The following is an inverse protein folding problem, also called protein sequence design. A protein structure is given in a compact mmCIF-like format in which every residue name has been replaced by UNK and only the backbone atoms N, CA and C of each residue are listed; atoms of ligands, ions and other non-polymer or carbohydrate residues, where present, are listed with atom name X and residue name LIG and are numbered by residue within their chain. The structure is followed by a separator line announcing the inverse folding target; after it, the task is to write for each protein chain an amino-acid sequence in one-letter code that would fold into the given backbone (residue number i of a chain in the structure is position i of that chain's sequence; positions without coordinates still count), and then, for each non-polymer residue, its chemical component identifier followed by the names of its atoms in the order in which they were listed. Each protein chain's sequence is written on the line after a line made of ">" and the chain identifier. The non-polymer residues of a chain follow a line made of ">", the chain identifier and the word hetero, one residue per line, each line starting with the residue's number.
data_IF_116770431430
#
_entry.id   IF_116770431430
#
_cell.length_a   1.000
_cell.length_b   1.000
_cell.length_c   1.000
_cell.angle_alpha   90.00
_cell.angle_beta   90.00
_cell.angle_gamma   90.00
#
_symmetry.space_group_name_H-M   'P 1'
#
loop_
_entity.id
_entity.type
_entity.pdbx_description
1 polymer ?
#
# COMPACT_ATOMS: atom_id res chain seq x y z
N UNK A 1 71.71 45.81 -1.44
CA UNK A 1 71.43 44.41 -2.49
C UNK A 1 70.00 44.85 -2.05
N UNK A 2 69.08 45.30 -3.18
CA UNK A 2 67.60 44.87 -2.72
C UNK A 2 67.02 43.60 -3.47
N UNK A 3 65.96 43.26 -2.88
CA UNK A 3 65.27 42.19 -3.50
C UNK A 3 63.96 42.68 -4.04
N UNK A 4 64.31 41.44 -5.60
CA UNK A 4 63.17 42.61 -6.06
C UNK A 4 61.33 41.42 -6.13
N UNK A 5 60.44 42.38 -6.60
CA UNK A 5 59.24 42.18 -6.19
C UNK A 5 58.96 40.85 -7.40
N UNK A 6 58.63 40.19 -6.88
CA UNK A 6 57.50 38.85 -7.90
C UNK A 6 55.97 39.92 -8.23
N UNK A 7 56.18 40.39 -9.94
CA UNK A 7 55.24 40.26 -10.46
C UNK A 7 54.32 38.90 -10.97
N UNK A 8 53.28 39.32 -10.50
CA UNK A 8 52.19 38.37 -11.36
C UNK A 8 52.29 38.31 -12.86
N UNK A 9 52.40 36.90 -13.59
CA UNK A 9 52.76 37.09 -15.01
C UNK A 9 50.94 37.22 -15.71
N UNK A 10 51.06 37.83 -16.70
CA UNK A 10 49.68 37.60 -17.37
C UNK A 10 49.41 36.74 -18.16
N UNK A 11 48.18 36.36 -18.06
CA UNK A 11 46.87 35.56 -19.06
C UNK A 11 47.05 35.43 -19.64
N UNK A 12 47.86 34.32 -20.91
CA UNK A 12 47.69 34.39 -22.23
C UNK A 12 46.59 34.71 -22.93
N UNK A 13 46.54 36.07 -23.37
CA UNK A 13 45.80 36.61 -24.95
C UNK A 13 45.62 36.00 -26.06
N UNK A 14 44.86 34.91 -26.40
CA UNK A 14 45.43 34.86 -28.07
C UNK A 14 44.36 35.59 -28.87
N UNK A 15 44.84 36.54 -29.54
CA UNK A 15 44.08 37.70 -30.93
C UNK A 15 44.03 36.33 -32.36
N UNK A 16 42.58 35.97 -32.61
CA UNK A 16 42.73 35.49 -33.98
C UNK A 16 42.31 36.54 -34.55
N UNK A 17 43.29 36.58 -35.56
CA UNK A 17 43.41 37.54 -36.74
C UNK A 17 42.46 37.12 -38.25
N UNK A 18 41.00 37.49 -38.10
CA UNK A 18 40.16 37.22 -39.00
C UNK A 18 40.61 37.92 -40.69
N UNK A 19 40.58 36.78 -41.67
CA UNK A 19 41.12 36.73 -42.82
C UNK A 19 39.77 37.79 -43.64
N UNK A 20 39.43 38.57 -43.14
CA UNK A 20 38.39 39.57 -43.76
C UNK A 20 38.87 41.14 -43.64
N UNK A 21 39.08 41.87 -44.85
CA UNK A 21 39.73 43.57 -44.57
C UNK A 21 38.11 44.09 -44.98
N UNK A 22 37.38 44.11 -43.55
CA UNK A 22 36.33 45.02 -43.52
C UNK A 22 35.52 44.73 -42.22
N UNK A 23 35.77 44.37 -41.40
CA UNK A 23 34.72 44.11 -40.47
C UNK A 23 35.95 43.36 -39.21
N UNK A 24 35.75 44.98 -38.61
CA UNK A 24 36.92 44.32 -37.38
C UNK A 24 35.91 44.29 -35.88
N UNK A 25 35.28 42.47 -36.06
CA UNK A 25 34.76 42.13 -35.21
C UNK A 25 35.73 42.13 -33.97
N UNK A 26 35.72 42.59 -33.18
CA UNK A 26 36.54 42.62 -31.93
C UNK A 26 36.59 41.37 -31.35
N UNK A 27 37.51 40.47 -31.03
CA UNK A 27 37.44 38.94 -30.84
C UNK A 27 37.51 39.22 -29.52
N UNK A 28 36.62 38.23 -28.83
CA UNK A 28 36.43 38.35 -27.61
C UNK A 28 37.71 38.16 -26.95
N UNK A 29 37.89 38.00 -25.60
CA UNK A 29 39.77 38.29 -25.08
C UNK A 29 39.33 36.98 -24.03
N UNK A 30 39.38 35.68 -24.47
CA UNK A 30 38.84 34.56 -23.48
C UNK A 30 40.08 34.41 -22.28
N UNK A 31 39.47 34.69 -21.17
CA UNK A 31 40.63 34.08 -20.68
C UNK A 31 40.37 32.65 -19.44
N UNK A 32 41.44 31.70 -19.74
CA UNK A 32 41.23 30.83 -19.27
C UNK A 32 41.89 30.18 -18.08
N UNK A 33 41.53 29.28 -17.06
CA UNK A 33 42.57 28.95 -15.43
C UNK A 33 43.79 28.09 -16.39
N UNK A 34 44.67 28.24 -15.48
CA UNK A 34 46.24 27.79 -15.66
C UNK A 34 46.06 26.25 -15.89
N UNK A 35 45.21 25.49 -14.80
CA UNK A 35 44.97 24.01 -14.24
C UNK A 35 44.36 23.39 -15.33
N UNK A 36 44.04 23.81 -16.22
CA UNK A 36 43.48 23.07 -17.20
C UNK A 36 44.68 22.15 -18.50
N UNK A 37 44.32 20.97 -18.41
CA UNK A 37 44.85 19.80 -19.77
C UNK A 37 45.09 21.50 -21.42
N UNK A 38 46.27 20.95 -21.73
CA UNK A 38 47.06 22.13 -23.32
C UNK A 38 45.45 21.58 -24.54
N UNK A 39 44.92 20.42 -24.32
CA UNK A 39 43.87 19.82 -25.24
C UNK A 39 42.83 20.52 -24.99
N UNK A 40 42.20 20.60 -23.77
CA UNK A 40 41.40 21.39 -23.28
C UNK A 40 41.22 22.36 -23.24
N UNK A 41 42.46 23.09 -22.51
CA UNK A 41 42.23 24.82 -22.70
C UNK A 41 42.22 25.31 -24.17
N UNK A 42 43.01 24.48 -25.51
CA UNK A 42 42.57 24.92 -27.03
C UNK A 42 40.97 24.87 -27.37
N UNK A 43 40.17 23.58 -26.62
CA UNK A 43 39.08 23.09 -27.12
C UNK A 43 38.29 24.37 -26.18
N UNK A 44 38.25 24.66 -24.82
CA UNK A 44 37.25 25.61 -23.98
C UNK A 44 37.41 27.18 -24.78
N UNK A 45 38.48 27.13 -25.01
CA UNK A 45 38.82 28.82 -25.73
C UNK A 45 38.33 28.74 -26.99
N UNK A 46 38.01 27.64 -28.41
CA UNK A 46 37.54 27.45 -29.44
C UNK A 46 35.66 27.97 -29.11
N UNK A 47 35.40 26.74 -27.89
CA UNK A 47 33.97 27.06 -27.86
C UNK A 47 33.47 27.86 -26.89
N UNK A 48 34.23 28.62 -26.10
CA UNK A 48 33.91 30.13 -25.62
C UNK A 48 33.91 31.12 -26.68
N UNK A 49 34.63 31.48 -27.59
CA UNK A 49 34.61 32.08 -28.54
C UNK A 49 33.44 32.20 -29.40
N UNK A 50 33.38 30.72 -29.76
CA UNK A 50 32.12 30.39 -30.49
C UNK A 50 30.54 30.85 -29.90
N UNK A 51 30.59 30.40 -28.48
CA UNK A 51 29.77 31.07 -27.90
C UNK A 51 29.35 32.65 -27.60
N UNK A 52 30.43 33.03 -27.54
CA UNK A 52 30.73 34.28 -27.83
C UNK A 52 30.16 35.17 -28.77
N UNK A 53 30.29 34.39 -29.62
CA UNK A 53 30.00 35.29 -31.06
C UNK A 53 28.20 34.71 -31.23
N UNK A 54 27.99 33.70 -31.05
CA UNK A 54 26.55 33.20 -31.04
C UNK A 54 25.79 34.52 -30.06
N UNK A 55 26.48 34.86 -28.40
CA UNK A 55 25.92 35.61 -28.11
C UNK A 55 26.14 37.19 -28.61
N UNK A 56 26.76 37.42 -29.69
CA UNK A 56 26.53 38.44 -30.02
C UNK A 56 25.62 38.51 -31.54
N UNK A 57 25.12 37.58 -31.92
CA UNK A 57 23.99 36.78 -33.00
C UNK A 57 22.86 36.34 -32.51
N UNK A 58 22.50 36.77 -31.43
CA UNK A 58 21.25 36.18 -30.45
C UNK A 58 20.38 36.13 -31.18
N UNK A 59 20.18 37.09 -31.85
CA UNK A 59 18.58 36.87 -32.35
C UNK A 59 18.36 35.82 -34.01
N UNK A 60 19.70 35.27 -33.98
CA UNK A 60 19.98 34.16 -35.41
C UNK A 60 19.97 32.90 -35.08
N UNK A 61 20.25 32.51 -33.54
CA UNK A 61 20.70 31.05 -33.17
C UNK A 61 20.57 30.66 -31.29
N UNK A 62 19.31 30.91 -30.62
CA UNK A 62 19.58 30.69 -29.19
C UNK A 62 19.77 29.48 -29.06
N UNK A 63 19.50 28.20 -30.29
CA UNK A 63 19.76 26.64 -29.71
C UNK A 63 21.16 26.73 -30.02
N UNK A 64 22.34 26.99 -30.66
CA UNK A 64 23.65 27.14 -31.16
C UNK A 64 24.14 27.34 -30.04
N UNK A 65 23.27 29.08 -29.49
CA UNK A 65 24.91 28.91 -28.09
C UNK A 65 24.23 28.59 -26.85
N UNK A 66 23.18 27.44 -26.70
CA UNK A 66 23.02 26.88 -25.46
C UNK A 66 23.65 25.53 -25.74
N UNK A 67 23.79 25.18 -26.30
CA UNK A 67 24.50 23.71 -27.59
C UNK A 67 25.78 24.44 -27.17
N UNK A 68 26.47 25.12 -27.72
CA UNK A 68 28.20 25.16 -27.62
C UNK A 68 28.64 25.98 -26.31
N UNK A 69 27.52 26.61 -25.12
CA UNK A 69 28.04 26.66 -23.68
C UNK A 69 28.08 25.60 -23.22
N UNK A 70 27.14 24.26 -23.44
CA UNK A 70 27.13 23.50 -22.72
C UNK A 70 28.59 22.23 -22.79
N UNK A 71 28.86 22.40 -24.25
CA UNK A 71 30.27 21.70 -24.54
C UNK A 71 31.22 22.90 -24.22
N UNK A 72 31.25 23.89 -24.00
CA UNK A 72 32.06 24.82 -23.27
C UNK A 72 32.12 24.18 -21.59
N UNK A 73 30.95 24.01 -20.83
CA UNK A 73 31.11 23.71 -19.95
C UNK A 73 31.41 22.47 -19.53
N UNK A 74 31.11 21.45 -20.69
CA UNK A 74 31.62 20.34 -20.76
C UNK A 74 32.80 20.04 -20.84
N UNK A 75 33.45 20.81 -21.57
CA UNK A 75 35.41 20.78 -21.97
C UNK A 75 36.08 21.50 -20.85
N UNK A 76 35.51 22.61 -19.85
CA UNK A 76 36.09 22.75 -18.91
C UNK A 76 36.10 22.14 -17.74
N UNK A 77 35.01 21.27 -17.76
CA UNK A 77 34.36 20.75 -15.95
C UNK A 77 34.01 21.65 -15.18
N UNK A 78 33.21 21.14 -14.34
CA UNK A 78 32.37 21.57 -13.20
C UNK A 78 32.87 22.67 -12.18
N UNK A 79 33.95 22.39 -11.85
CA UNK A 79 34.63 22.99 -10.65
C UNK A 79 35.52 24.66 -11.57
N UNK A 80 34.62 25.63 -10.96
CA UNK A 80 35.59 26.71 -11.30
C UNK A 80 34.78 27.27 -13.14
N UNK A 81 33.75 26.87 -13.03
CA UNK A 81 32.55 27.44 -14.42
C UNK A 81 31.91 28.36 -14.10
N UNK A 82 31.43 28.77 -12.73
CA UNK A 82 30.61 30.12 -12.56
C UNK A 82 31.55 31.27 -12.75
N UNK A 83 32.98 31.49 -12.45
CA UNK A 83 33.94 31.92 -11.82
C UNK A 83 34.42 32.52 -13.40
N UNK A 84 34.70 31.20 -14.26
CA UNK A 84 34.94 31.39 -16.01
C UNK A 84 34.28 32.06 -16.53
N UNK A 85 32.74 31.12 -16.75
CA UNK A 85 31.71 31.94 -17.69
C UNK A 85 31.81 33.77 -17.06
N UNK A 86 31.10 34.00 -15.40
CA UNK A 86 31.08 35.39 -15.41
C UNK A 86 32.28 36.71 -15.96
N UNK A 87 33.62 35.65 -15.96
CA UNK A 87 34.71 36.66 -16.22
C UNK A 87 35.07 36.91 -17.87
N UNK A 88 34.15 35.52 -18.97
CA UNK A 88 34.53 35.55 -20.07
C UNK A 88 33.03 35.75 -20.60
N UNK A 89 31.68 35.87 -20.10
CA UNK A 89 30.56 36.13 -20.65
C UNK A 89 29.76 37.32 -20.08
N UNK A 90 30.41 38.45 -19.67
CA UNK A 90 30.14 39.52 -18.69
C UNK A 90 29.09 40.18 -18.85
N UNK A 91 28.21 40.56 -20.08
CA UNK A 91 26.80 40.53 -20.88
C UNK A 91 25.51 39.68 -19.95
N UNK A 92 26.19 38.22 -20.09
CA UNK A 92 25.51 37.01 -19.40
C UNK A 92 25.39 36.92 -18.21
N UNK A 93 24.27 37.04 -17.26
CA UNK A 93 24.13 36.96 -15.59
C UNK A 93 24.54 35.21 -15.30
N UNK A 94 25.10 34.97 -14.46
CA UNK A 94 25.16 33.41 -13.98
C UNK A 94 23.94 33.06 -13.95
N UNK A 95 22.76 32.99 -13.52
CA UNK A 95 21.45 32.45 -13.63
C UNK A 95 21.13 32.17 -15.34
N UNK A 96 21.79 32.69 -16.26
CA UNK A 96 21.38 32.74 -17.21
C UNK A 96 22.31 31.90 -18.33
N UNK A 97 23.51 31.69 -17.78
CA UNK A 97 24.73 31.17 -18.19
C UNK A 97 24.15 29.53 -17.69
N UNK A 98 23.85 29.74 -16.22
CA UNK A 98 23.20 27.97 -16.11
C UNK A 98 21.63 27.65 -16.70
N UNK A 99 21.47 28.40 -16.85
CA UNK A 99 19.89 27.92 -17.80
C UNK A 99 20.39 27.71 -19.00
N UNK A 100 20.82 28.67 -20.11
CA UNK A 100 21.63 28.37 -21.38
C UNK A 100 22.35 26.51 -21.02
N UNK A 101 23.37 26.25 -20.00
CA UNK A 101 23.89 25.18 -20.38
C UNK A 101 22.66 24.03 -19.96
N UNK A 102 21.64 23.78 -19.08
CA UNK A 102 20.85 23.18 -19.24
C UNK A 102 20.07 23.06 -20.34
N UNK A 103 19.61 23.98 -20.91
CA UNK A 103 18.94 24.07 -22.14
C UNK A 103 19.38 23.55 -23.33
N UNK A 104 21.57 23.85 -23.20
CA UNK A 104 21.98 23.20 -24.03
C UNK A 104 22.16 21.15 -24.03
N UNK A 105 22.09 21.25 -22.60
CA UNK A 105 22.13 19.73 -22.22
C UNK A 105 21.21 19.05 -22.82
N UNK A 106 19.76 19.70 -22.70
CA UNK A 106 18.58 18.97 -23.12
C UNK A 106 18.28 19.30 -24.79
N UNK A 107 19.15 19.81 -24.89
CA UNK A 107 19.33 19.87 -26.60
C UNK A 107 19.86 19.01 -27.20
N UNK A 108 21.02 18.71 -26.50
CA UNK A 108 21.74 17.67 -26.58
C UNK A 108 21.46 16.35 -26.69
N UNK A 109 21.16 15.87 -25.36
CA UNK A 109 20.16 14.41 -25.08
C UNK A 109 19.37 14.04 -25.96
N UNK A 110 18.48 15.35 -26.74
CA UNK A 110 17.23 15.01 -27.91
C UNK A 110 17.84 14.72 -29.15
N UNK A 111 18.83 15.19 -28.77
CA UNK A 111 20.00 15.10 -30.30
C UNK A 111 20.49 13.54 -30.10
N UNK A 112 20.96 13.00 -29.67
CA UNK A 112 21.44 11.53 -29.09
C UNK A 112 20.73 10.73 -29.14
N UNK A 113 19.51 10.97 -29.05
CA UNK A 113 18.13 9.92 -28.53
C UNK A 113 17.56 9.47 -29.71
N UNK A 114 17.96 9.89 -31.13
CA UNK A 114 17.45 9.38 -32.15
C UNK A 114 19.05 9.04 -33.45
N UNK A 115 18.52 8.11 -33.20
CA UNK A 115 19.06 6.96 -34.64
C UNK A 115 18.67 7.13 -35.73
N UNK A 116 19.79 8.45 -36.30
CA UNK A 116 19.10 8.47 -38.26
C UNK A 116 19.99 9.63 -37.86
N UNK A 117 20.61 10.22 -39.10
CA UNK A 117 21.41 11.62 -39.60
C UNK A 117 20.29 12.49 -40.08
N UNK A 118 19.75 12.39 -40.98
CA UNK A 118 18.81 13.65 -41.49
C UNK A 118 17.56 14.08 -40.50
N UNK A 119 17.07 12.91 -39.55
CA UNK A 119 15.76 13.69 -38.84
C UNK A 119 16.84 14.64 -37.39
N UNK A 120 17.70 14.23 -37.07
CA UNK A 120 18.48 15.47 -36.27
C UNK A 120 18.90 16.83 -36.44
N UNK A 121 19.26 17.09 -37.65
CA UNK A 121 19.16 18.29 -38.34
C UNK A 121 18.10 18.89 -38.46
N UNK A 122 16.95 18.30 -38.69
CA UNK A 122 15.23 19.04 -39.22
C UNK A 122 14.89 19.04 -37.63
N UNK A 123 15.22 18.56 -36.39
CA UNK A 123 14.74 18.55 -34.99
C UNK A 123 15.17 19.59 -34.48
N UNK A 124 16.73 19.81 -34.79
CA UNK A 124 17.70 21.00 -34.55
C UNK A 124 17.16 22.13 -35.10
N UNK A 125 16.47 22.11 -36.23
CA UNK A 125 16.78 23.13 -36.89
C UNK A 125 14.81 23.58 -36.62
N UNK A 126 14.17 23.41 -36.20
CA UNK A 126 12.63 23.62 -35.21
C UNK A 126 12.83 23.65 -34.06
N UNK A 127 13.76 23.07 -33.28
CA UNK A 127 13.95 23.76 -32.03
C UNK A 127 14.66 24.92 -31.89
N UNK A 128 15.58 25.04 -32.91
CA UNK A 128 16.00 26.59 -33.19
C UNK A 128 14.91 27.88 -33.34
N UNK A 129 13.68 27.33 -33.91
CA UNK A 129 12.87 28.40 -33.59
C UNK A 129 12.60 28.76 -32.17
N UNK A 130 12.72 28.33 -31.20
CA UNK A 130 12.70 28.78 -29.85
C UNK A 130 13.33 29.67 -29.53
N UNK A 131 12.26 30.61 -29.06
CA UNK A 131 13.04 32.25 -28.51
C UNK A 131 14.07 31.62 -27.47
N UNK A 132 15.04 32.33 -26.87
CA UNK A 132 15.51 32.12 -25.62
C UNK A 132 15.13 31.77 -24.27
N UNK A 133 14.09 32.73 -24.17
CA UNK A 133 13.27 32.47 -22.89
C UNK A 133 12.28 31.25 -23.06
N UNK A 134 12.03 30.82 -24.47
CA UNK A 134 11.28 29.87 -24.22
C UNK A 134 12.30 28.21 -23.67
N UNK A 135 13.73 28.23 -24.65
CA UNK A 135 14.62 27.29 -24.80
C UNK A 135 14.90 27.12 -22.63
N UNK A 136 15.36 28.48 -21.75
CA UNK A 136 15.51 28.69 -20.86
C UNK A 136 14.06 28.02 -19.59
N UNK A 137 12.78 28.23 -20.05
CA UNK A 137 12.15 27.36 -19.63
C UNK A 137 11.58 26.40 -19.87
N UNK A 138 11.65 25.57 -20.87
CA UNK A 138 11.58 24.43 -21.18
C UNK A 138 12.99 23.23 -20.35
N UNK A 139 14.02 23.75 -20.40
CA UNK A 139 14.77 23.53 -19.75
C UNK A 139 14.84 23.20 -17.88
N UNK A 140 14.20 24.42 -17.43
CA UNK A 140 13.50 23.98 -16.00
C UNK A 140 12.26 23.48 -15.57
N UNK A 141 11.67 23.22 -16.69
CA UNK A 141 10.16 22.25 -16.16
C UNK A 141 10.62 20.80 -16.02
N UNK A 142 9.69 19.57 -15.69
CA UNK A 142 10.04 18.51 -15.32
C UNK A 142 10.05 17.66 -16.24
N UNK A 143 10.74 16.35 -16.70
CA UNK A 143 11.51 16.06 -17.80
C UNK A 143 10.27 15.64 -18.79
N UNK A 144 8.93 15.17 -17.43
CA UNK A 144 8.03 14.72 -18.65
C UNK A 144 7.48 15.19 -19.32
N UNK A 145 6.99 16.90 -18.70
CA UNK A 145 6.51 17.94 -19.61
C UNK A 145 7.33 18.24 -20.57
N UNK A 146 8.36 18.60 -20.23
CA UNK A 146 9.40 18.94 -21.36
C UNK A 146 9.43 17.97 -22.68
N UNK A 147 9.42 16.37 -22.69
CA UNK A 147 8.99 16.02 -23.25
C UNK A 147 8.23 15.66 -24.24
N UNK A 148 6.60 15.85 -23.96
CA UNK A 148 5.50 16.18 -24.05
C UNK A 148 5.66 17.61 -25.23
N UNK A 149 5.72 18.75 -24.44
CA UNK A 149 6.11 20.19 -25.06
C UNK A 149 7.27 19.99 -26.42
N UNK A 150 8.24 19.13 -26.57
CA UNK A 150 9.45 18.78 -27.51
C UNK A 150 8.47 18.17 -28.51
N UNK A 151 8.19 16.77 -28.15
CA UNK A 151 7.20 16.06 -29.46
C UNK A 151 6.25 16.78 -29.70
N UNK A 152 5.39 17.73 -28.87
CA UNK A 152 4.26 18.62 -30.03
C UNK A 152 4.91 19.66 -31.24
N UNK A 153 6.25 20.31 -30.58
CA UNK A 153 7.02 21.03 -31.48
C UNK A 153 7.43 20.19 -32.77
N UNK A 154 8.11 19.07 -32.22
CA UNK A 154 8.49 18.40 -33.42
C UNK A 154 7.23 17.82 -34.52
N UNK A 155 6.28 17.51 -33.60
CA UNK A 155 5.18 16.50 -34.51
C UNK A 155 4.25 18.18 -35.37
N UNK A 156 3.73 18.64 -35.06
CA UNK A 156 3.18 20.02 -35.16
C UNK A 156 3.76 21.14 -36.32
N UNK A 157 4.61 21.15 -37.10
CA UNK A 157 5.52 21.80 -37.43
C UNK A 157 4.96 23.30 -38.45
N UNK A 158 3.55 23.10 -38.43
CA UNK A 158 2.84 24.17 -38.99
C UNK A 158 2.57 25.19 -37.84
N UNK A 159 2.83 24.96 -36.18
CA UNK A 159 1.98 25.38 -35.31
C UNK A 159 3.14 26.68 -35.02
N UNK A 160 2.78 27.69 -34.30
CA UNK A 160 3.28 29.00 -34.00
C UNK A 160 4.52 28.28 -32.61
N UNK A 161 5.99 28.24 -32.54
CA UNK A 161 6.85 28.18 -31.73
C UNK A 161 6.51 28.61 -30.13
N UNK A 162 6.22 27.91 -29.53
CA UNK A 162 5.51 28.13 -28.35
C UNK A 162 6.28 29.25 -27.30
N UNK A 163 5.27 29.98 -27.16
CA UNK A 163 6.42 31.24 -26.03
C UNK A 163 6.86 30.72 -24.57
N UNK A 164 7.72 30.98 -24.06
CA UNK A 164 8.25 31.00 -22.84
C UNK A 164 6.77 30.94 -21.77
N UNK A 165 6.05 32.07 -21.97
CA UNK A 165 4.67 32.04 -21.16
C UNK A 165 3.96 30.58 -21.42
N UNK A 166 3.53 30.16 -22.57
CA UNK A 166 3.04 29.21 -22.53
C UNK A 166 3.22 27.99 -22.18
N UNK A 167 4.61 27.72 -22.95
CA UNK A 167 5.49 26.34 -21.40
C UNK A 167 5.51 26.28 -20.25
N UNK A 168 5.08 27.78 -19.60
CA UNK A 168 5.21 27.50 -17.98
C UNK A 168 3.78 27.53 -17.58
N UNK A 169 2.50 27.74 -18.43
CA UNK A 169 1.15 27.66 -18.40
C UNK A 169 1.09 26.04 -18.32
N UNK A 170 1.89 25.56 -19.30
CA UNK A 170 1.10 23.48 -19.61
C UNK A 170 2.45 22.74 -18.38
N UNK A 171 3.27 23.40 -18.20
CA UNK A 171 4.00 23.50 -16.57
C UNK A 171 3.55 23.15 -15.37
N UNK A 172 2.32 24.33 -15.39
CA UNK A 172 1.39 24.69 -13.90
C UNK A 172 0.03 23.67 -14.07
N UNK A 173 -0.25 23.31 -15.85
CA UNK A 173 -1.41 22.65 -15.73
C UNK A 173 -1.49 21.32 -15.60
N UNK A 174 -0.30 20.84 -16.00
CA UNK A 174 0.45 18.96 -15.38
C UNK A 174 0.62 19.24 -13.83
N UNK A 175 1.15 20.48 -13.05
CA UNK A 175 1.19 20.07 -11.91
C UNK A 175 -0.15 19.66 -11.00
N UNK A 176 -0.89 20.72 -11.61
CA UNK A 176 -2.08 20.72 -10.75
C UNK A 176 -2.50 19.52 -11.31
N UNK A 177 -3.03 18.95 -12.66
CA UNK A 177 -3.48 17.66 -12.82
C UNK A 177 -2.90 15.83 -11.74
N UNK A 178 -1.50 16.06 -11.58
CA UNK A 178 -0.39 15.43 -11.25
C UNK A 178 -1.30 15.57 -9.53
N UNK A 179 -1.26 16.60 -8.80
CA UNK A 179 -1.53 16.61 -7.16
C UNK A 179 -3.65 16.31 -7.49
N UNK A 180 -4.08 16.54 -8.10
CA UNK A 180 -5.25 15.97 -8.37
C UNK A 180 -5.23 14.34 -8.11
N UNK A 181 -4.50 13.67 -9.44
CA UNK A 181 -4.30 12.44 -9.39
C UNK A 181 -3.84 11.33 -8.13
N UNK A 182 -2.80 12.38 -7.32
CA UNK A 182 -2.48 12.01 -6.42
C UNK A 182 -3.35 11.57 -5.16
N UNK A 183 -4.00 13.33 -5.30
CA UNK A 183 -5.34 12.78 -4.13
C UNK A 183 -6.77 11.75 -4.43
N UNK A 184 -7.06 11.70 -5.32
CA UNK A 184 -7.93 10.24 -5.75
C UNK A 184 -7.06 9.01 -5.76
N UNK A 185 -5.72 8.87 -5.78
CA UNK A 185 -4.79 8.11 -5.75
C UNK A 185 -4.61 6.99 -4.10
N UNK A 186 -4.81 8.54 -3.60
CA UNK A 186 -4.59 8.20 -1.81
C UNK A 186 -5.98 7.34 -1.36
N UNK A 187 -7.31 8.54 -1.73
CA UNK A 187 -8.75 8.39 -1.74
C UNK A 187 -9.06 6.67 -1.79
N UNK A 188 -8.52 6.19 -3.28
CA UNK A 188 -8.65 4.94 -3.84
C UNK A 188 -8.13 3.91 -2.83
N UNK A 189 -6.63 3.85 -2.64
CA UNK A 189 -5.59 3.51 -1.56
C UNK A 189 -6.19 2.53 -0.14
N UNK A 190 -7.46 3.92 0.26
CA UNK A 190 -8.07 4.30 1.69
C UNK A 190 -9.25 3.29 1.86
N UNK A 191 -10.04 3.62 0.55
CA UNK A 191 -11.24 2.51 0.35
C UNK A 191 -10.29 0.83 0.13
N UNK A 192 -9.41 0.68 -0.75
CA UNK A 192 -9.31 -0.62 -0.75
C UNK A 192 -8.66 -1.07 0.65
N UNK A 193 -8.18 -0.24 1.52
CA UNK A 193 -7.66 -0.79 2.90
C UNK A 193 -8.97 -0.93 3.77
N UNK A 194 -9.84 -0.41 3.75
CA UNK A 194 -11.31 -0.23 4.18
C UNK A 194 -12.16 -1.67 3.73
N UNK A 195 -12.17 -2.02 2.41
CA UNK A 195 -13.05 -3.06 1.67
C UNK A 195 -12.10 -4.61 1.98
N UNK A 196 -10.47 -4.37 2.47
CA UNK A 196 -9.70 -5.01 2.94
C UNK A 196 -9.97 -6.01 3.89
N UNK A 197 -10.19 -5.13 5.00
CA UNK A 197 -10.38 -5.15 6.22
C UNK A 197 -12.01 -5.72 6.36
N UNK A 198 -12.73 -5.25 6.09
CA UNK A 198 -14.19 -5.63 5.71
C UNK A 198 -14.33 -7.44 5.22
N UNK A 199 -13.36 -7.72 4.00
CA UNK A 199 -13.66 -9.03 3.75
C UNK A 199 -12.89 -10.15 4.35
N UNK A 200 -11.92 -9.42 5.19
CA UNK A 200 -10.94 -10.29 6.57
C UNK A 200 -11.75 -10.64 7.67
N UNK A 201 -12.65 -9.38 8.09
CA UNK A 201 -14.24 -9.91 8.51
C UNK A 201 -15.02 -10.91 8.34
N UNK A 202 -15.40 -11.20 7.34
CA UNK A 202 -16.34 -11.94 6.62
C UNK A 202 -15.11 -12.98 6.72
N UNK A 203 -13.98 -13.59 6.34
CA UNK A 203 -14.00 -14.53 6.17
C UNK A 203 -13.58 -15.35 7.96
N UNK A 204 -13.39 -14.36 8.56
CA UNK A 204 -13.61 -15.23 9.68
C UNK A 204 -15.08 -15.83 10.59
N UNK A 205 -15.69 -14.69 10.49
CA UNK A 205 -17.32 -15.59 10.36
C UNK A 205 -17.33 -16.40 9.34
N UNK A 206 -16.91 -16.68 8.08
CA UNK A 206 -17.26 -17.69 7.50
C UNK A 206 -16.56 -18.76 7.97
N UNK A 207 -15.57 -18.71 8.94
CA UNK A 207 -14.52 -19.68 9.48
C UNK A 207 -15.22 -20.49 10.58
N UNK A 208 -15.96 -19.55 11.35
CA UNK A 208 -16.87 -19.76 12.43
C UNK A 208 -17.92 -20.55 12.13
N UNK A 209 -18.65 -19.90 11.08
CA UNK A 209 -19.93 -20.96 10.78
C UNK A 209 -19.46 -22.06 10.41
N UNK A 210 -18.47 -22.21 9.59
CA UNK A 210 -18.05 -23.58 9.34
C UNK A 210 -17.80 -24.29 10.24
N UNK A 211 -17.18 -24.32 11.39
CA UNK A 211 -16.63 -24.55 12.39
C UNK A 211 -18.22 -25.02 13.45
N UNK A 212 -19.08 -24.22 13.61
CA UNK A 212 -20.55 -24.38 13.98
C UNK A 212 -20.87 -25.76 13.54
N UNK A 213 -21.39 -25.43 12.12
CA UNK A 213 -21.71 -26.62 11.19
C UNK A 213 -21.41 -27.66 11.18
N UNK A 214 -19.60 -28.07 11.45
CA UNK A 214 -19.12 -29.34 11.81
C UNK A 214 -19.57 -29.97 13.18
N UNK A 215 -19.13 -29.06 13.90
CA UNK A 215 -20.15 -29.56 15.22
C UNK A 215 -21.71 -29.93 15.39
N UNK A 216 -22.38 -29.41 14.69
CA UNK A 216 -23.68 -29.52 14.40
C UNK A 216 -24.24 -30.82 14.11
N UNK A 217 -23.16 -31.47 12.38
CA UNK A 217 -23.16 -32.07 12.06
C UNK A 217 -22.84 -33.48 12.73
N UNK A 218 -21.74 -33.76 13.44
CA UNK A 218 -21.17 -34.20 14.57
C UNK A 218 -22.25 -34.68 15.35
N UNK A 219 -23.32 -33.55 16.17
CA UNK A 219 -24.67 -33.78 16.87
C UNK A 219 -25.46 -34.61 16.56
N UNK A 220 -25.68 -34.44 15.08
CA UNK A 220 -26.81 -34.73 14.39
C UNK A 220 -26.35 -36.54 14.07
N UNK A 221 -25.12 -36.73 13.74
CA UNK A 221 -24.53 -38.21 13.78
C UNK A 221 -24.87 -38.75 15.09
N UNK A 222 -24.59 -38.76 16.14
CA UNK A 222 -24.66 -39.02 17.55
C UNK A 222 -26.30 -39.25 17.57
N UNK A 223 -26.94 -38.36 17.21
CA UNK A 223 -28.31 -38.79 17.85
C UNK A 223 -29.04 -39.71 16.84
N UNK A 224 -28.19 -39.66 15.74
CA UNK A 224 -29.07 -40.93 15.05
C UNK A 224 -28.55 -42.34 15.19
N UNK A 225 -26.99 -42.07 15.75
CA UNK A 225 -26.53 -43.55 16.34
C UNK A 225 -27.41 -43.36 17.21
N UNK A 226 -27.86 -43.04 18.53
CA UNK A 226 -28.58 -43.13 19.91
C UNK A 226 -29.92 -43.47 19.31
N UNK A 227 -30.53 -43.30 18.19
CA UNK A 227 -32.22 -43.51 17.52
C UNK A 227 -32.09 -45.18 17.26
N UNK A 228 -30.86 -45.27 16.32
CA UNK A 228 -30.54 -46.61 15.66
C UNK A 228 -30.59 -48.01 16.76
N UNK A 229 -29.64 -47.24 18.12
CA UNK A 229 -29.83 -48.03 18.94
C UNK A 229 -30.72 -48.74 20.07
N UNK A 230 -31.69 -47.28 20.21
CA UNK A 230 -32.79 -47.39 20.99
C UNK A 230 -33.77 -48.15 19.86
N UNK A 231 -33.90 -48.02 18.28
CA UNK A 231 -34.33 -48.98 17.93
C UNK A 231 -34.19 -50.44 17.75
N UNK A 232 -33.05 -50.56 17.74
CA UNK A 232 -32.44 -52.20 17.65
C UNK A 232 -32.87 -52.67 19.76
N UNK A 233 -32.93 -52.04 20.34
CA UNK A 233 -33.21 -52.32 21.74
C UNK A 233 -34.95 -52.93 21.81
N UNK A 234 -35.79 -51.68 20.99
CA UNK A 234 -36.74 -51.68 20.83
C UNK A 234 -37.51 -53.36 20.30
N UNK A 235 -36.53 -53.43 19.04
CA UNK A 235 -37.30 -54.95 18.62
C UNK A 235 -36.52 -56.24 19.16
N UNK A 236 -35.32 -55.94 20.03
CA UNK A 236 -35.25 -56.84 21.08
C UNK A 236 -36.01 -57.05 22.52
N UNK A 237 -36.85 -56.11 22.75
CA UNK A 237 -37.58 -56.35 23.91
C UNK A 237 -38.98 -57.02 23.01
N UNK A 238 -39.14 -56.58 22.02
CA UNK A 238 -40.92 -56.94 20.82
C UNK A 238 -40.69 -58.32 20.91
N UNK A 239 -39.28 -59.27 20.56
CA UNK A 239 -38.91 -60.08 20.30
C UNK A 239 -39.09 -60.71 21.56
N UNK A 240 -38.71 -60.62 22.67
CA UNK A 240 -38.39 -61.24 24.05
C UNK A 240 -40.24 -61.11 24.75
N UNK A 241 -40.56 -60.14 24.14
CA UNK A 241 -42.38 -60.25 24.82
C UNK A 241 -43.02 -61.51 23.98
N UNK A 242 -42.40 -61.59 22.24
CA UNK A 242 -43.36 -62.21 22.13
C UNK A 242 -42.82 -63.74 22.14
N UNK A 243 -41.90 -63.76 22.37
CA UNK A 243 -41.13 -65.69 22.68
C UNK A 243 -41.59 -65.91 24.58
N UNK A 244 -41.80 -64.57 25.11
CA UNK A 244 -42.32 -65.18 26.56
C UNK A 244 -44.14 -64.89 26.57
N UNK A 245 -45.01 -64.71 25.73
CA UNK A 245 -46.28 -64.40 25.08
C UNK A 245 -46.31 -66.30 25.07
N UNK A 246 -45.51 -66.57 23.56
CA UNK A 246 -45.39 -68.17 23.45
C UNK A 246 -44.91 -69.03 24.56
N UNK A 247 -44.21 -68.75 25.34
CA UNK A 247 -43.97 -69.56 26.50
C UNK A 247 -45.06 -69.51 27.29
N UNK A 248 -45.90 -68.47 27.34
CA UNK A 248 -47.20 -68.55 28.44
C UNK A 248 -48.14 -68.94 27.34
N UNK A 249 -48.59 -69.00 26.24
CA UNK A 249 -49.55 -69.81 25.46
C UNK A 249 -49.57 -71.32 24.91
N UNK A 250 -47.77 -71.73 25.18
CA UNK A 250 -47.45 -73.11 25.48
C UNK A 250 -48.70 -73.59 26.45
N UNK A 251 -49.17 -74.56 26.42
CA UNK A 251 -50.43 -75.84 26.97
C UNK A 251 -49.70 -75.33 28.84
N UNK A 252 -50.64 -74.84 29.50
CA UNK A 252 -50.59 -74.80 30.90
C UNK A 252 -51.18 -76.27 31.47
N UNK A 253 -51.50 -77.07 30.46
CA UNK A 253 -52.19 -78.44 30.49
C UNK A 253 -51.20 -79.32 31.54
N UNK A 254 -49.60 -79.26 31.31
CA UNK A 254 -48.13 -79.54 31.53
C UNK A 254 -47.94 -79.28 33.16
N UNK A 255 -48.20 -78.35 33.61
CA UNK A 255 -47.59 -78.21 34.88
C UNK A 255 -48.17 -78.71 35.68
N UNK A 256 -48.33 -79.76 36.02
CA UNK A 256 -47.66 -80.44 37.48
C UNK A 256 -47.05 -79.01 38.27
N UNK A 257 -47.98 -78.49 39.28
CA UNK A 257 -47.66 -77.56 40.30
C UNK A 257 -46.38 -78.67 41.38
N UNK A 258 -45.09 -78.45 40.56
CA UNK A 258 -43.90 -78.85 40.60
C UNK A 258 -43.09 -77.82 41.60
N UNK A 259 -42.85 -77.28 42.79
CA UNK A 259 -42.10 -76.33 43.71
C UNK A 259 -40.49 -76.09 43.08
N UNK A 260 -40.00 -74.82 42.53
CA UNK A 260 -39.30 -74.59 42.02
C UNK A 260 -38.13 -75.55 42.30
N UNK A 261 -36.80 -76.05 41.68
CA UNK A 261 -35.81 -76.84 41.88
C UNK A 261 -35.08 -76.43 42.95
N UNK A 262 -35.15 -77.14 43.79
CA UNK A 262 -34.49 -76.57 45.16
C UNK A 262 -35.50 -75.90 46.60
N UNK A 263 -36.77 -75.97 45.82
CA UNK A 263 -37.76 -75.70 47.15
C UNK A 263 -38.65 -77.23 47.80
N UNK A 264 -38.61 -77.49 48.64
CA UNK A 264 -39.30 -78.70 49.29
C UNK A 264 -40.98 -78.46 49.84
N UNK A 265 -41.23 -77.01 49.79
CA UNK A 265 -42.78 -76.87 50.84
C UNK A 265 -43.18 -75.40 50.36
N UNK A 266 -44.39 -75.40 50.20
CA UNK A 266 -44.82 -74.08 49.49
C UNK A 266 -44.82 -72.84 50.38
N UNK A 267 -44.33 -72.85 51.41
CA UNK A 267 -44.18 -71.69 52.45
C UNK A 267 -42.87 -71.42 52.14
N UNK A 268 -42.39 -72.23 51.34
CA UNK A 268 -40.53 -71.63 51.26
C UNK A 268 -40.35 -71.06 49.58
N UNK A 269 -40.94 -71.52 48.71
CA UNK A 269 -41.29 -71.20 47.82
C UNK A 269 -41.98 -69.58 47.40
N UNK A 270 -43.16 -69.22 48.55
CA UNK A 270 -43.31 -67.75 48.76
C UNK A 270 -42.36 -67.02 49.70
N UNK A 271 -41.89 -67.91 50.91
CA UNK A 271 -40.52 -67.09 51.42
C UNK A 271 -39.68 -66.38 50.40
N UNK A 272 -39.32 -67.45 49.41
CA UNK A 272 -38.18 -66.88 48.32
C UNK A 272 -38.84 -65.58 46.78
N UNK A 273 -40.16 -65.69 46.97
CA UNK A 273 -41.25 -64.80 46.23
C UNK A 273 -41.16 -63.26 46.71
N UNK A 274 -41.42 -63.75 48.16
CA UNK A 274 -41.29 -62.26 48.98
C UNK A 274 -39.89 -61.37 49.15
N UNK A 275 -38.60 -62.52 49.10
CA UNK A 275 -37.36 -62.17 48.97
C UNK A 275 -37.32 -61.60 48.05
N UNK A 276 -37.45 -62.02 46.72
CA UNK A 276 -37.34 -61.93 45.39
C UNK A 276 -38.46 -60.28 44.63
N UNK A 277 -39.38 -60.64 45.55
CA UNK A 277 -40.40 -59.11 45.16
C UNK A 277 -39.35 -57.74 46.18
N UNK A 278 -39.23 -58.11 47.16
CA UNK A 278 -38.54 -57.21 48.31
C UNK A 278 -37.12 -56.56 47.30
N UNK A 279 -36.47 -57.82 46.92
CA UNK A 279 -34.99 -56.99 45.98
C UNK A 279 -35.47 -56.07 44.49
N UNK A 280 -36.98 -56.66 44.44
CA UNK A 280 -36.64 -56.40 42.66
C UNK A 280 -37.31 -54.18 43.42
N UNK A 281 -38.07 -54.62 44.10
CA UNK A 281 -38.90 -53.15 44.83
C UNK A 281 -37.61 -52.50 45.35
N UNK A 282 -36.66 -52.90 46.15
CA UNK A 282 -35.55 -52.30 46.45
C UNK A 282 -34.54 -51.71 45.39
N UNK A 283 -34.13 -52.44 44.39
CA UNK A 283 -33.81 -52.14 42.91
C UNK A 283 -34.74 -51.04 42.49
N UNK A 284 -35.86 -50.79 42.51
CA UNK A 284 -36.77 -50.20 41.99
C UNK A 284 -36.45 -48.74 42.42
N UNK A 285 -36.73 -48.98 43.88
CA UNK A 285 -36.65 -47.43 44.59
C UNK A 285 -35.64 -46.80 44.60
N UNK A 286 -34.02 -47.45 44.24
CA UNK A 286 -33.24 -47.30 43.71
C UNK A 286 -32.76 -46.38 42.12
N UNK A 287 -33.58 -46.88 42.06
CA UNK A 287 -33.67 -46.23 40.42
C UNK A 287 -34.39 -45.26 39.95
N UNK A 288 -35.33 -45.12 41.18
CA UNK A 288 -36.58 -43.80 41.36
C UNK A 288 -35.44 -42.70 41.58
N UNK A 289 -34.54 -43.41 43.04
CA UNK A 289 -33.81 -42.38 43.43
C UNK A 289 -32.80 -41.69 42.80
N UNK A 290 -32.07 -42.55 41.45
CA UNK A 290 -30.84 -42.08 40.74
C UNK A 290 -31.77 -41.42 39.57
N UNK A 291 -32.92 -41.50 38.70
CA UNK A 291 -33.61 -40.70 38.24
C UNK A 291 -34.32 -39.25 38.85
N UNK A 292 -34.31 -39.12 39.76
CA UNK A 292 -35.07 -38.47 40.60
C UNK A 292 -33.51 -36.99 40.75
N UNK A 293 -32.60 -38.20 40.93
CA UNK A 293 -31.18 -36.87 41.07
C UNK A 293 -30.75 -36.90 39.88
N UNK A 294 -30.87 -37.63 38.90
CA UNK A 294 -30.43 -37.01 37.33
C UNK A 294 -31.36 -35.72 36.90
N UNK A 295 -32.74 -36.22 37.08
CA UNK A 295 -33.86 -34.96 36.69
C UNK A 295 -33.22 -33.30 37.72
N UNK A 296 -33.18 -33.69 38.61
CA UNK A 296 -32.57 -32.18 39.40
C UNK A 296 -30.86 -31.61 38.92
N UNK A 297 -30.19 -32.95 38.08
CA UNK A 297 -28.82 -32.52 38.04
C UNK A 297 -29.45 -31.61 37.03
N UNK A 298 -30.39 -32.28 35.85
CA UNK A 298 -30.66 -31.48 34.59
C UNK A 298 -31.07 -30.55 34.21
N UNK A 299 -32.37 -29.98 35.44
CA UNK A 299 -33.06 -29.19 35.58
C UNK A 299 -32.02 -28.10 35.96
N UNK A 300 -30.70 -28.05 37.15
CA UNK A 300 -29.73 -27.40 37.22
C UNK A 300 -28.55 -26.84 36.28
N UNK A 301 -28.90 -27.89 35.33
CA UNK A 301 -28.09 -27.39 33.99
C UNK A 301 -28.98 -26.25 33.52
N UNK A 302 -30.14 -26.94 33.08
CA UNK A 302 -31.16 -25.90 32.03
C UNK A 302 -31.22 -24.48 32.71
N UNK A 303 -31.65 -24.53 34.09
CA UNK A 303 -31.28 -23.35 34.66
C UNK A 303 -30.00 -22.34 34.55
N UNK A 304 -28.71 -23.29 34.99
CA UNK A 304 -27.39 -22.28 34.48
C UNK A 304 -27.34 -21.95 33.14
N UNK A 305 -27.94 -22.73 31.97
CA UNK A 305 -28.49 -22.20 30.48
C UNK A 305 -28.49 -21.14 30.53
N UNK A 306 -29.80 -20.85 30.84
CA UNK A 306 -31.07 -19.74 31.17
C UNK A 306 -30.55 -18.55 31.22
N UNK A 307 -29.17 -18.40 32.60
CA UNK A 307 -28.48 -17.62 33.10
C UNK A 307 -27.46 -17.39 32.53
N UNK A 308 -26.83 -18.15 31.83
CA UNK A 308 -26.19 -18.19 30.50
C UNK A 308 -26.68 -17.28 29.57
N UNK A 309 -27.60 -17.94 28.76
CA UNK A 309 -28.21 -17.04 27.78
C UNK A 309 -28.33 -15.66 27.86
N UNK A 310 -29.19 -15.31 29.27
CA UNK A 310 -29.42 -14.26 29.64
C UNK A 310 -28.60 -13.08 29.69
N UNK A 311 -26.96 -13.82 30.47
CA UNK A 311 -25.82 -13.23 30.75
C UNK A 311 -24.96 -12.91 29.33
N UNK A 312 -25.61 -13.57 28.08
CA UNK A 312 -24.86 -13.57 27.08
C UNK A 312 -25.48 -12.21 26.24
N UNK A 313 -26.94 -11.96 26.46
CA UNK A 313 -27.96 -11.20 25.81
C UNK A 313 -27.27 -10.00 26.57
N UNK A 314 -27.02 -9.41 27.52
CA UNK A 314 -26.52 -8.36 28.71
C UNK A 314 -25.20 -7.99 28.31
N UNK A 315 -24.70 -8.81 27.88
CA UNK A 315 -23.08 -8.61 27.10
C UNK A 315 -23.32 -8.13 25.87
N UNK A 316 -24.20 -8.70 25.29
CA UNK A 316 -24.27 -8.36 23.60
C UNK A 316 -24.90 -6.48 23.96
N UNK A 317 -26.22 -6.47 24.76
CA UNK A 317 -26.39 -5.05 24.66
C UNK A 317 -25.29 -4.07 25.70
N UNK A 318 -24.60 -4.42 26.15
CA UNK A 318 -23.23 -3.66 26.92
C UNK A 318 -22.27 -3.30 25.54
N UNK A 319 -21.90 -4.62 24.61
CA UNK A 319 -21.07 -4.27 23.49
C UNK A 319 -21.89 -3.43 22.92
N UNK A 320 -23.16 -3.24 22.20
CA UNK A 320 -23.64 -2.20 21.57
C UNK A 320 -23.46 -1.02 21.65
N UNK A 321 -23.56 -0.91 23.44
CA UNK A 321 -24.02 0.63 24.26
C UNK A 321 -22.93 0.78 23.88
N UNK A 322 -21.35 0.10 24.48
CA UNK A 322 -19.88 0.82 24.36
C UNK A 322 -19.84 1.25 23.10
N UNK A 323 -20.44 0.43 21.58
CA UNK A 323 -19.97 0.94 20.56
C UNK A 323 -20.85 2.09 19.89
N UNK A 324 -22.05 2.17 20.76
CA UNK A 324 -22.84 3.65 20.54
C UNK A 324 -21.67 4.58 20.92
N UNK A 325 -21.39 4.58 22.38
CA UNK A 325 -20.53 5.31 22.97
C UNK A 325 -19.14 5.57 22.40
N UNK A 326 -18.57 4.50 22.10
CA UNK A 326 -17.36 5.29 21.10
C UNK A 326 -17.36 5.73 19.90
N UNK A 327 -18.63 5.72 19.37
CA UNK A 327 -18.89 6.80 18.06
C UNK A 327 -19.41 7.98 18.36
N UNK A 328 -20.13 7.84 18.75
CA UNK A 328 -20.75 9.20 19.54
C UNK A 328 -19.40 10.53 20.31
N UNK A 329 -18.88 9.92 20.93
CA UNK A 329 -17.95 10.45 22.10
C UNK A 329 -16.35 10.63 21.67
N UNK A 330 -15.72 9.35 20.43
CA UNK A 330 -14.72 10.10 19.78
C UNK A 330 -14.70 11.28 18.90
N UNK A 331 -15.54 11.15 17.86
CA UNK A 331 -15.64 12.11 17.03
C UNK A 331 -15.54 13.53 17.62
N UNK A 332 -16.80 13.71 18.98
CA UNK A 332 -17.25 14.58 19.87
C UNK A 332 -16.04 15.60 20.57
N UNK A 333 -14.92 14.63 20.90
CA UNK A 333 -13.63 14.43 21.51
C UNK A 333 -12.69 14.90 20.83
N UNK A 334 -12.53 14.63 19.52
CA UNK A 334 -11.94 15.16 18.55
C UNK A 334 -11.99 16.47 18.47
N UNK A 335 -13.46 16.54 18.16
CA UNK A 335 -13.80 18.23 17.79
C UNK A 335 -13.96 19.14 18.56
N UNK A 336 -14.01 19.16 20.12
CA UNK A 336 -13.61 19.47 20.86
C UNK A 336 -12.22 19.95 21.05
N UNK A 337 -11.49 18.83 21.02
CA UNK A 337 -10.07 19.12 21.14
C UNK A 337 -9.14 20.01 20.34
N UNK A 338 -9.48 19.91 18.87
CA UNK A 338 -9.21 20.44 18.03
C UNK A 338 -9.95 21.82 17.74
N UNK A 339 -11.20 21.71 18.59
CA UNK A 339 -11.59 23.51 19.17
C UNK A 339 -10.63 24.55 19.70
N UNK A 340 -9.86 23.79 21.11
CA UNK A 340 -9.20 24.11 22.00
C UNK A 340 -7.46 24.19 21.62
N UNK A 341 -7.58 23.52 20.70
CA UNK A 341 -6.22 23.55 20.52
C UNK A 341 -5.89 22.95 19.02
N UNK A 342 -5.33 23.46 18.14
CA UNK A 342 -5.16 23.46 16.73
C UNK A 342 -3.94 22.17 15.98
N UNK A 343 -3.20 22.65 17.35
CA UNK A 343 -1.81 21.32 17.03
C UNK A 343 -1.76 19.82 17.71
N UNK A 344 -3.36 19.74 18.24
CA UNK A 344 -3.40 18.39 18.68
C UNK A 344 -4.15 17.45 17.88
N UNK A 345 -4.69 18.23 16.79
CA UNK A 345 -5.42 17.20 15.56
C UNK A 345 -4.06 16.67 14.67
N UNK A 346 -2.38 17.23 14.62
CA UNK A 346 -1.95 16.88 13.98
C UNK A 346 -0.96 15.70 14.83
N UNK A 347 -0.79 15.96 16.61
CA UNK A 347 -0.39 15.14 17.45
C UNK A 347 -1.25 13.39 17.30
N UNK A 348 -2.64 13.79 17.54
CA UNK A 348 -3.44 12.93 17.70
C UNK A 348 -2.97 11.91 16.35
N UNK A 349 -2.70 12.36 15.32
CA UNK A 349 -2.22 11.65 13.92
C UNK A 349 -1.00 11.18 13.88
N UNK A 350 -0.61 11.41 14.57
CA UNK A 350 1.26 11.17 15.04
C UNK A 350 1.17 9.82 15.81
N UNK A 351 0.21 10.02 17.02
CA UNK A 351 -0.06 8.93 17.98
C UNK A 351 -0.60 7.70 17.62
N UNK A 352 -1.61 8.25 16.55
CA UNK A 352 -2.40 6.89 15.85
C UNK A 352 -1.41 6.63 14.80
N UNK A 353 -0.66 7.19 13.92
CA UNK A 353 0.33 6.12 12.84
C UNK A 353 1.24 5.77 13.79
N UNK A 354 1.79 5.89 14.97
CA UNK A 354 2.48 5.11 15.90
C UNK A 354 1.97 4.08 16.94
N UNK A 355 1.07 4.13 17.41
CA UNK A 355 0.10 2.81 17.72
C UNK A 355 -0.28 1.82 16.62
N UNK A 356 -0.37 2.52 15.48
CA UNK A 356 -0.86 1.80 14.39
C UNK A 356 0.32 0.85 13.71
N UNK A 357 1.65 1.14 13.30
CA UNK A 357 3.26 0.57 13.69
C UNK A 357 3.24 0.22 14.45
N UNK A 358 2.89 0.83 16.16
CA UNK A 358 3.08 -0.39 17.17
C UNK A 358 2.48 -1.97 17.25
N UNK A 359 1.41 -1.46 16.88
CA UNK A 359 0.00 -2.72 16.63
C UNK A 359 0.86 -3.86 15.44
N UNK A 360 0.98 -3.42 14.11
CA UNK A 360 1.69 -4.15 13.13
C UNK A 360 3.15 -4.60 13.80
N UNK A 361 3.94 -4.55 14.52
CA UNK A 361 4.56 -5.06 15.22
C UNK A 361 4.60 -6.13 16.19
N UNK A 362 3.59 -5.74 17.32
CA UNK A 362 3.16 -6.87 17.83
C UNK A 362 2.04 -8.08 17.32
N UNK A 363 1.42 -7.69 16.30
CA UNK A 363 0.94 -8.54 15.31
C UNK A 363 1.06 -9.13 14.08
N UNK A 364 2.64 -9.45 13.61
CA UNK A 364 2.88 -9.59 12.30
C UNK A 364 1.98 -10.70 11.50
N UNK A 365 1.25 -10.60 11.43
CA UNK A 365 -0.34 -11.47 10.48
C UNK A 365 -0.63 -12.54 11.69
N UNK A 366 -2.23 -12.12 12.20
CA UNK A 366 -2.57 -13.34 12.06
C UNK A 366 -3.97 -12.98 11.17
#
# INVERSE_FOLDING_TARGET
>A
MPASKKGAEPGTVLSLVSSNPGTTVDAPSIVVDVDLPAQSRALVISLATRASLHLADMHRSAAAFCITLYECREAHGRTGWDEFASRNFSTLSISNARNAVRAGKLLSEQIASVQGDEPQRERLARMSQLSRSALFVLANIDQDVSGEVISDIIDNPNKAPPTAAHIRQIALESKLTIAEHDERASALAAELADKSEQLAQLQLTLDSKESDRSQLEKQVAEQAQMIKAAGDTVVALRKEKADAERRARTPVEAIEYKLPPGVHDAAEALAKLKRDIAGESARRDKLVADIATSKRALESVQNSFKTHEESAGTLSSMKSAVGLLIQKYSPALIASMAQHTPTVKSALKDIATGLRAFADQISPAA
#
